data_IF_735088039509
#
_entry.id   IF_735088039509
#
_cell.length_a   1.000
_cell.length_b   1.000
_cell.length_c   1.000
_cell.angle_alpha   90.00
_cell.angle_beta   90.00
_cell.angle_gamma   90.00
#
_symmetry.space_group_name_H-M   'P 1'
#
loop_
_entity.id
_entity.type
_entity.pdbx_description
1 polymer ?
#
# COMPACT_ATOMS: atom_id res chain seq x y z
N UNK A 1 42.18 -51.39 -34.78
CA UNK A 1 41.90 -52.67 -35.35
C UNK A 1 40.24 -52.05 -35.18
N UNK A 2 39.99 -51.23 -36.30
CA UNK A 2 39.26 -51.43 -37.69
C UNK A 2 38.59 -52.79 -37.80
N UNK A 3 37.19 -53.07 -37.92
CA UNK A 3 36.51 -53.18 -38.97
C UNK A 3 35.00 -52.28 -38.83
N UNK A 4 34.57 -51.96 -40.26
CA UNK A 4 33.06 -50.88 -39.86
C UNK A 4 32.40 -52.29 -41.12
N UNK A 5 30.98 -52.21 -40.57
CA UNK A 5 30.09 -52.12 -41.83
C UNK A 5 29.45 -51.49 -41.50
N UNK A 6 28.73 -50.65 -42.08
CA UNK A 6 27.25 -49.75 -42.79
C UNK A 6 26.45 -50.74 -43.21
N UNK A 7 25.17 -50.28 -43.10
CA UNK A 7 24.01 -50.21 -43.53
C UNK A 7 23.02 -49.81 -42.92
N UNK A 8 22.18 -48.77 -42.94
CA UNK A 8 21.50 -48.20 -44.41
C UNK A 8 19.81 -47.15 -44.49
N UNK A 9 20.19 -46.14 -44.50
CA UNK A 9 19.00 -44.98 -44.39
C UNK A 9 17.92 -45.62 -43.35
N UNK A 10 17.58 -44.60 -43.30
CA UNK A 10 16.23 -43.23 -43.68
C UNK A 10 16.67 -42.14 -43.19
N UNK A 11 16.45 -41.20 -43.90
CA UNK A 11 16.57 -39.82 -43.36
C UNK A 11 14.58 -39.37 -43.58
N UNK A 12 14.33 -39.25 -42.59
CA UNK A 12 12.51 -38.41 -42.58
C UNK A 12 12.61 -36.89 -41.90
N UNK A 13 12.94 -35.79 -42.90
CA UNK A 13 13.14 -34.64 -42.65
C UNK A 13 11.79 -33.55 -42.22
N UNK A 14 11.19 -33.75 -41.08
CA UNK A 14 9.83 -33.16 -41.16
C UNK A 14 10.32 -31.53 -40.53
N UNK A 15 10.31 -30.78 -41.69
CA UNK A 15 9.93 -29.50 -41.84
C UNK A 15 8.88 -28.97 -40.78
N UNK A 16 8.75 -28.01 -39.23
CA UNK A 16 7.81 -28.12 -38.88
C UNK A 16 8.16 -26.44 -38.21
N UNK A 17 8.40 -25.22 -39.03
CA UNK A 17 8.43 -24.04 -38.67
C UNK A 17 6.91 -24.04 -37.80
N UNK A 18 6.66 -23.50 -36.34
CA UNK A 18 6.10 -22.01 -36.00
C UNK A 18 7.06 -21.35 -35.01
N UNK A 19 7.01 -20.47 -35.44
CA UNK A 19 6.93 -18.89 -35.25
C UNK A 19 7.29 -18.88 -33.77
N UNK A 20 8.47 -17.92 -33.07
CA UNK A 20 8.46 -17.17 -32.03
C UNK A 20 7.27 -15.93 -31.56
N UNK A 21 6.01 -16.64 -31.02
CA UNK A 21 5.54 -15.57 -30.10
C UNK A 21 6.29 -14.58 -28.92
N UNK A 22 6.35 -13.61 -28.61
CA UNK A 22 6.68 -12.56 -27.53
C UNK A 22 5.24 -12.28 -26.74
N UNK A 23 5.19 -12.88 -26.01
CA UNK A 23 4.08 -12.37 -25.30
C UNK A 23 4.38 -11.24 -24.47
N UNK A 24 4.72 -10.08 -25.40
CA UNK A 24 4.40 -8.57 -24.25
C UNK A 24 3.10 -8.10 -25.24
N UNK A 25 2.54 -8.32 -24.31
CA UNK A 25 1.00 -6.77 -24.30
C UNK A 25 -0.32 -7.69 -24.66
N UNK A 26 -0.98 -8.33 -23.71
CA UNK A 26 -2.35 -8.11 -23.96
C UNK A 26 -2.63 -7.75 -22.62
N UNK A 27 -2.48 -6.48 -22.11
CA UNK A 27 -3.97 -5.54 -21.69
C UNK A 27 -5.42 -6.24 -21.68
N UNK A 28 -5.59 -7.47 -20.86
CA UNK A 28 -7.40 -8.04 -20.81
C UNK A 28 -7.50 -7.49 -19.19
N UNK A 29 -7.63 -6.15 -19.00
CA UNK A 29 -8.87 -5.77 -17.83
C UNK A 29 -9.83 -6.90 -17.71
N UNK A 30 -9.92 -7.95 -17.63
CA UNK A 30 -10.89 -9.16 -17.02
C UNK A 30 -9.84 -9.28 -15.71
N UNK A 31 -11.09 -9.20 -14.89
CA UNK A 31 -11.18 -9.35 -13.69
C UNK A 31 -11.37 -8.42 -12.73
N UNK A 32 -11.95 -7.57 -12.26
CA UNK A 32 -12.75 -6.87 -10.99
C UNK A 32 -12.98 -8.19 -10.25
N UNK A 33 -11.79 -8.57 -9.44
CA UNK A 33 -11.25 -8.86 -8.12
C UNK A 33 -12.95 -8.60 -7.44
N UNK A 34 -14.02 -8.84 -7.22
CA UNK A 34 -14.85 -8.36 -6.42
C UNK A 34 -14.16 -8.16 -5.24
N UNK A 35 -13.95 -7.58 -4.71
CA UNK A 35 -13.69 -7.45 -3.12
C UNK A 35 -14.90 -8.26 -2.78
N UNK A 36 -14.46 -8.83 -1.46
CA UNK A 36 -15.51 -9.60 -0.62
C UNK A 36 -17.08 -8.69 -0.45
N UNK A 37 -17.96 -9.39 -1.16
CA UNK A 37 -19.36 -9.17 -1.07
C UNK A 37 -19.52 -8.59 0.07
N UNK A 38 -19.57 -7.11 0.32
CA UNK A 38 -20.50 -6.31 1.47
C UNK A 38 -19.24 -5.33 1.96
N UNK A 39 -18.41 -5.40 1.44
CA UNK A 39 -17.32 -4.66 1.95
C UNK A 39 -17.25 -3.16 1.63
N UNK A 40 -17.40 -1.93 1.98
CA UNK A 40 -17.72 -0.86 1.38
C UNK A 40 -16.25 -0.24 1.82
N UNK A 41 -15.67 0.25 0.91
CA UNK A 41 -14.34 1.37 1.24
C UNK A 41 -14.86 2.82 0.86
N UNK A 42 -14.47 3.65 2.10
CA UNK A 42 -15.23 5.10 1.93
C UNK A 42 -14.73 5.51 1.10
N UNK A 43 -15.04 6.73 0.81
CA UNK A 43 -14.27 7.84 -0.25
C UNK A 43 -12.65 8.58 0.58
N UNK A 44 -11.56 8.47 -0.33
CA UNK A 44 -10.34 8.58 0.70
C UNK A 44 -10.01 10.27 0.28
N UNK A 45 -9.97 11.43 1.34
CA UNK A 45 -9.88 12.84 0.83
C UNK A 45 -8.74 13.38 1.62
N UNK A 46 -7.33 13.27 1.44
CA UNK A 46 -6.56 13.86 2.21
C UNK A 46 -6.15 15.44 2.25
N UNK A 47 -7.01 16.35 1.94
CA UNK A 47 -7.26 17.44 2.14
C UNK A 47 -8.21 17.52 3.72
N UNK A 48 -9.18 16.53 3.75
CA UNK A 48 -9.90 16.09 5.10
C UNK A 48 -8.85 15.49 6.21
N UNK A 49 -8.14 14.73 5.81
CA UNK A 49 -7.29 13.72 6.25
C UNK A 49 -6.58 14.53 6.88
N UNK A 50 -5.70 15.73 6.07
CA UNK A 50 -4.94 16.68 6.80
C UNK A 50 -5.50 17.86 8.24
N UNK A 51 -6.97 18.17 7.84
CA UNK A 51 -7.49 18.88 9.27
C UNK A 51 -8.05 17.79 10.08
N UNK A 52 -8.13 16.44 9.89
CA UNK A 52 -8.40 15.56 11.05
C UNK A 52 -7.22 15.04 11.72
N UNK A 53 -6.02 15.24 11.02
CA UNK A 53 -4.98 14.81 11.61
C UNK A 53 -4.47 15.78 12.87
N UNK A 54 -4.51 17.01 12.51
CA UNK A 54 -4.79 17.87 13.49
C UNK A 54 -5.79 17.70 14.64
N UNK A 55 -7.36 17.75 14.24
CA UNK A 55 -8.47 18.08 14.94
C UNK A 55 -8.42 16.89 16.16
N UNK A 56 -8.23 15.68 15.40
CA UNK A 56 -7.92 14.89 16.08
C UNK A 56 -6.71 14.28 17.09
N UNK A 57 -6.01 15.11 17.30
CA UNK A 57 -4.86 14.88 17.86
C UNK A 57 -3.64 14.14 17.48
N UNK A 58 -3.73 13.84 16.35
CA UNK A 58 -2.60 12.66 15.50
C UNK A 58 -1.20 13.19 15.88
N UNK A 59 -1.60 14.77 15.79
CA UNK A 59 -0.24 15.85 15.60
C UNK A 59 0.48 15.50 16.84
N UNK A 60 -0.34 15.43 18.45
CA UNK A 60 0.03 15.70 19.24
C UNK A 60 1.42 14.67 19.57
N UNK A 61 0.94 13.23 19.15
CA UNK A 61 2.37 12.34 19.29
C UNK A 61 3.36 11.76 18.07
N UNK A 62 2.21 12.24 16.82
CA UNK A 62 2.28 12.13 15.61
C UNK A 62 3.46 13.27 14.81
N UNK A 63 4.64 13.19 13.76
CA UNK A 63 4.84 14.56 13.27
C UNK A 63 4.55 14.11 11.57
N UNK A 64 4.91 15.21 11.33
CA UNK A 64 5.28 15.34 9.46
C UNK A 64 5.75 16.57 9.36
N UNK A 65 6.71 16.29 8.78
CA UNK A 65 7.76 17.15 8.06
C UNK A 65 8.30 18.26 9.33
N UNK A 66 8.38 17.24 10.36
CA UNK A 66 8.80 18.27 11.70
C UNK A 66 7.95 18.67 11.99
N UNK A 67 6.65 18.61 11.96
CA UNK A 67 5.56 19.48 12.85
C UNK A 67 4.75 18.33 13.27
N UNK A 68 4.79 18.01 14.52
CA UNK A 68 3.66 17.31 15.46
C UNK A 68 5.08 16.94 16.57
N UNK A 69 4.68 15.79 17.35
CA UNK A 69 5.44 15.25 18.51
C UNK A 69 6.33 14.20 17.67
N UNK A 70 7.08 13.78 18.88
CA UNK A 70 8.18 12.88 18.50
C UNK A 70 7.83 11.25 19.47
N UNK A 71 6.98 11.14 20.08
CA UNK A 71 6.81 9.78 20.89
C UNK A 71 6.13 8.83 20.19
N UNK A 72 6.05 8.88 19.10
CA UNK A 72 5.60 8.08 18.29
C UNK A 72 5.90 8.15 16.79
N UNK A 73 6.09 7.46 15.97
CA UNK A 73 6.58 6.93 15.09
C UNK A 73 6.30 8.45 13.39
N UNK A 74 7.18 8.88 13.02
CA UNK A 74 6.58 10.07 12.01
C UNK A 74 5.66 9.44 11.12
N UNK A 75 5.06 10.26 10.71
CA UNK A 75 4.08 9.75 9.67
C UNK A 75 4.64 10.48 8.05
N UNK A 76 5.37 11.33 7.69
CA UNK A 76 5.71 11.71 6.83
C UNK A 76 5.93 10.76 5.36
N UNK A 77 5.09 10.75 4.16
CA UNK A 77 4.89 10.23 3.11
C UNK A 77 5.92 10.00 2.26
N UNK A 78 6.99 9.98 2.47
CA UNK A 78 8.52 10.00 1.93
C UNK A 78 8.83 8.87 2.54
N UNK A 79 8.79 7.59 3.67
CA UNK A 79 8.86 7.16 4.47
C UNK A 79 7.85 5.62 4.48
N UNK A 80 6.59 6.07 4.02
CA UNK A 80 5.35 4.69 4.03
C UNK A 80 5.80 3.99 2.70
N UNK A 81 5.30 3.03 2.39
CA UNK A 81 5.32 2.04 1.06
C UNK A 81 4.90 3.00 -0.09
N UNK A 82 5.25 2.98 -1.46
CA UNK A 82 5.20 3.23 -2.85
C UNK A 82 3.35 3.29 -3.34
N UNK A 83 2.87 1.87 -2.61
CA UNK A 83 1.61 1.53 -2.97
C UNK A 83 1.13 1.73 -1.30
N UNK A 84 0.45 2.59 -1.12
CA UNK A 84 -0.67 2.70 -0.21
C UNK A 84 -1.59 1.55 -0.17
N UNK A 85 -1.57 0.71 1.28
CA UNK A 85 -2.35 -0.02 1.61
C UNK A 85 -3.30 0.27 2.74
N UNK A 86 -4.31 0.47 2.45
CA UNK A 86 -4.97 1.36 4.01
C UNK A 86 -5.09 -0.21 4.91
N UNK A 87 -5.34 -1.51 4.86
CA UNK A 87 -5.33 -2.04 5.12
C UNK A 87 -4.51 -2.69 6.36
N UNK A 88 -3.11 -2.38 5.80
CA UNK A 88 -1.50 -2.53 6.77
C UNK A 88 -1.51 -1.71 7.46
N UNK A 89 -1.97 -0.54 7.05
CA UNK A 89 -1.43 0.72 7.78
C UNK A 89 -2.72 0.90 9.11
N UNK A 90 -3.76 0.44 8.82
CA UNK A 90 -4.70 -0.27 10.32
C UNK A 90 -4.28 -1.33 10.83
N UNK A 91 -3.95 -2.32 10.54
CA UNK A 91 -3.21 -3.24 11.04
C UNK A 91 -2.09 -2.98 11.91
N UNK A 92 -0.98 -1.76 10.96
CA UNK A 92 0.03 -1.44 12.19
C UNK A 92 -0.55 -0.17 12.93
N UNK A 93 -1.85 -0.06 12.49
CA UNK A 93 -2.20 0.97 14.08
C UNK A 93 -2.59 0.20 15.03
N UNK A 94 -3.56 -1.26 14.50
CA UNK A 94 -3.78 -2.54 15.70
C UNK A 94 -2.74 -2.26 16.66
N UNK A 95 -1.18 -2.61 15.87
CA UNK A 95 -0.37 -3.50 16.78
C UNK A 95 0.25 -2.44 17.10
N UNK A 96 0.14 -1.59 17.18
CA UNK A 96 0.70 -0.15 18.15
C UNK A 96 -0.57 0.33 19.18
N UNK A 97 -1.44 -0.32 19.02
CA UNK A 97 -2.75 0.85 19.82
C UNK A 97 -2.75 0.78 21.33
N UNK A 98 -1.62 -0.19 21.78
CA UNK A 98 -1.91 -0.37 23.15
C UNK A 98 -0.63 0.77 23.98
N UNK A 99 -0.06 1.07 23.18
CA UNK A 99 0.96 2.35 23.38
C UNK A 99 0.21 3.34 22.97
N UNK A 100 -0.78 3.64 22.09
CA UNK A 100 -0.67 4.96 21.91
C UNK A 100 -2.42 5.26 22.89
N UNK A 101 -2.87 4.08 22.93
CA UNK A 101 -4.06 4.29 23.98
C UNK A 101 -3.53 5.34 25.30
N UNK A 102 -1.94 4.49 26.15
CA UNK A 102 -1.69 4.86 26.94
C UNK A 102 -1.19 6.33 27.00
N UNK A 103 -0.65 7.05 25.39
CA UNK A 103 -0.20 8.38 25.25
C UNK A 103 -1.55 9.18 24.87
N UNK A 104 -2.18 8.50 24.60
CA UNK A 104 -3.82 9.05 24.17
C UNK A 104 -4.76 9.88 25.26
N UNK A 105 -4.17 8.67 27.20
CA UNK A 105 -5.06 9.06 28.09
C UNK A 105 -4.24 10.28 28.31
N UNK A 106 -2.89 10.38 28.50
CA UNK A 106 -1.98 11.01 28.93
C UNK A 106 -2.17 12.32 28.66
N UNK A 107 -1.90 12.28 27.13
CA UNK A 107 -1.56 13.61 26.16
C UNK A 107 -3.32 14.41 26.11
N UNK A 108 -4.16 13.61 25.95
CA UNK A 108 -5.59 14.34 25.39
C UNK A 108 -6.50 13.84 26.26
N UNK A 109 -6.23 13.14 27.34
CA UNK A 109 -7.25 12.82 28.13
C UNK A 109 -8.30 11.46 28.15
N UNK A 110 -7.88 10.73 27.06
CA UNK A 110 -8.78 9.86 26.64
C UNK A 110 -8.54 9.02 24.86
N UNK A 111 -8.94 7.96 24.70
CA UNK A 111 -8.63 7.39 23.59
C UNK A 111 -9.25 8.71 22.65
N UNK A 112 -8.71 8.14 21.41
CA UNK A 112 -9.02 8.91 19.99
C UNK A 112 -9.88 7.81 19.52
N UNK A 113 -11.55 8.17 19.01
CA UNK A 113 -12.18 7.46 18.34
C UNK A 113 -12.33 8.05 16.70
N UNK A 114 -12.13 7.22 15.73
CA UNK A 114 -13.06 7.56 14.41
C UNK A 114 -13.93 6.76 13.44
N UNK A 115 -14.58 7.28 12.93
CA UNK A 115 -15.84 7.12 12.24
C UNK A 115 -14.24 6.09 10.58
N UNK A 116 -15.20 4.83 9.58
CA UNK A 116 -14.24 4.25 9.08
C UNK A 116 -14.20 5.86 7.78
N UNK A 117 -14.94 6.39 7.35
CA UNK A 117 -14.22 7.55 6.08
C UNK A 117 -13.36 8.33 7.00
N UNK A 118 -13.21 8.83 8.34
CA UNK A 118 -12.05 9.41 8.93
C UNK A 118 -11.12 8.84 8.66
N UNK A 119 -10.76 7.77 9.21
CA UNK A 119 -9.86 6.83 9.10
C UNK A 119 -8.84 6.97 7.54
N UNK A 120 -10.03 6.79 6.95
CA UNK A 120 -9.91 6.66 5.25
C UNK A 120 -8.88 7.99 4.65
N UNK A 121 -9.49 9.18 5.61
CA UNK A 121 -9.05 10.24 5.23
C UNK A 121 -7.75 10.54 5.25
N UNK A 122 -7.27 10.26 6.69
CA UNK A 122 -5.90 10.18 7.66
C UNK A 122 -5.50 9.13 6.62
N UNK A 123 -5.56 8.33 6.38
CA UNK A 123 -4.57 7.04 5.75
C UNK A 123 -4.34 7.98 4.33
N UNK A 124 -5.31 8.41 3.59
CA UNK A 124 -5.09 9.65 2.67
C UNK A 124 -3.96 10.36 2.51
N UNK A 125 -4.18 11.22 3.70
CA UNK A 125 -3.11 12.43 4.07
C UNK A 125 -2.04 11.90 3.94
N UNK A 126 -1.72 10.71 4.87
CA UNK A 126 -0.62 10.50 5.64
C UNK A 126 0.53 9.70 4.31
N UNK A 127 -0.13 9.31 2.97
CA UNK A 127 0.57 8.98 1.94
C UNK A 127 1.08 10.31 0.96
N UNK A 128 0.38 11.06 1.13
CA UNK A 128 0.13 12.26 0.24
C UNK A 128 1.48 13.70 0.49
N UNK A 129 2.38 12.97 0.08
CA UNK A 129 3.46 14.05 -0.07
C UNK A 129 3.41 14.95 -0.08
N UNK A 130 2.64 15.60 -1.45
CA UNK A 130 2.11 16.76 -1.37
C UNK A 130 1.07 18.22 -1.19
N UNK A 131 0.10 17.26 -0.29
CA UNK A 131 -0.46 17.37 0.74
C UNK A 131 0.10 17.76 2.16
N UNK A 132 1.53 16.79 2.55
CA UNK A 132 1.72 16.76 3.61
C UNK A 132 3.15 17.80 3.63
N UNK A 133 3.11 18.76 2.28
CA UNK A 133 4.23 19.75 1.99
C UNK A 133 3.36 21.25 2.55
N UNK A 134 2.28 21.00 2.86
CA UNK A 134 1.26 22.10 3.42
C UNK A 134 0.91 21.86 4.82
N UNK A 135 1.44 21.21 5.44
CA UNK A 135 1.32 20.93 6.95
C UNK A 135 1.78 21.94 7.75
N UNK A 136 0.91 22.22 8.45
CA UNK A 136 1.73 23.30 9.67
C UNK A 136 0.76 23.56 10.57
N UNK A 137 1.53 24.29 11.72
CA UNK A 137 0.34 24.68 13.08
C UNK A 137 -0.37 26.18 13.06
#
# INVERSE_FOLDING_TARGET
MKHAVLAFLSLEILAGTTALADDNGKHMMTSVDMMAPGLMMPTMNAARGRELFASKGCVVSHSINGVGGEDAPMLDAEFMDDVMNPFEFAARMWRGAGAMVALQEDELGGQIDFTGEQLADIIAFVHDAKKQRRFSL
#
